data_IF_546255721391
#
_entry.id   IF_546255721391
#
_cell.length_a   1.000
_cell.length_b   1.000
_cell.length_c   1.000
_cell.angle_alpha   90.00
_cell.angle_beta   90.00
_cell.angle_gamma   90.00
#
_symmetry.space_group_name_H-M   'P 1'
#
loop_
_entity.id
_entity.type
_entity.pdbx_description
1 polymer ?
#
# COMPACT_ATOMS: atom_id res chain seq x y z
N UNK A 1 -6.94 15.35 -3.13
CA UNK A 1 -7.03 14.08 -4.18
C UNK A 1 -6.28 12.81 -4.45
N UNK A 2 -6.47 12.02 -4.08
CA UNK A 2 -5.42 10.46 -3.96
C UNK A 2 -5.54 10.19 -5.19
N UNK A 3 -4.93 9.59 -6.04
CA UNK A 3 -5.17 9.20 -7.43
C UNK A 3 -4.01 7.84 -7.36
N UNK A 4 -4.14 6.52 -8.45
CA UNK A 4 -3.69 5.92 -8.41
C UNK A 4 -2.07 6.36 -8.99
N UNK A 5 -2.30 7.65 -9.68
CA UNK A 5 -0.49 8.64 -10.22
C UNK A 5 -0.58 9.11 -9.35
N UNK A 6 -1.58 9.93 -7.78
CA UNK A 6 -0.73 11.20 -7.28
C UNK A 6 -1.05 10.56 -5.96
N UNK A 7 -0.52 10.17 -4.95
CA UNK A 7 -0.35 9.98 -3.61
C UNK A 7 -0.22 10.65 -2.62
N UNK A 8 -0.55 10.60 -1.31
CA UNK A 8 -0.26 11.01 -0.21
C UNK A 8 0.71 10.95 0.29
N UNK A 9 1.71 12.12 0.46
CA UNK A 9 3.31 11.84 1.30
C UNK A 9 3.25 10.97 2.34
N UNK A 10 4.24 9.46 2.70
CA UNK A 10 4.09 8.98 3.67
C UNK A 10 4.96 9.54 4.90
N UNK A 11 3.93 9.65 5.83
CA UNK A 11 4.79 10.70 7.29
C UNK A 11 5.92 9.59 7.80
N UNK A 12 6.56 10.33 8.82
CA UNK A 12 7.55 9.37 9.40
C UNK A 12 6.94 8.12 10.16
N UNK A 13 7.63 7.31 10.79
CA UNK A 13 6.61 6.09 11.84
C UNK A 13 7.49 6.39 12.60
N UNK A 14 7.17 7.13 14.21
CA UNK A 14 7.70 6.99 15.13
C UNK A 14 7.50 6.09 16.29
N UNK A 15 8.25 5.41 17.03
CA UNK A 15 7.51 4.61 17.96
C UNK A 15 6.10 4.68 18.48
N UNK A 16 5.65 5.99 19.34
CA UNK A 16 4.59 5.90 19.37
C UNK A 16 3.25 5.70 18.62
N UNK A 17 3.75 6.50 17.16
CA UNK A 17 2.97 6.40 16.04
C UNK A 17 2.51 4.99 15.84
N UNK A 18 3.52 3.90 16.08
CA UNK A 18 3.79 2.28 15.48
C UNK A 18 2.90 1.67 16.91
N UNK A 19 3.13 1.75 18.21
CA UNK A 19 2.35 1.72 19.10
C UNK A 19 0.75 2.40 19.10
N UNK A 20 0.12 3.54 18.73
CA UNK A 20 -0.85 3.50 18.60
C UNK A 20 -1.72 2.75 17.60
N UNK A 21 -0.59 2.39 16.54
CA UNK A 21 -1.24 1.43 15.33
C UNK A 21 -1.74 0.21 15.89
N UNK A 22 -0.62 -0.57 16.28
CA UNK A 22 -0.47 -1.46 16.95
C UNK A 22 -1.93 -1.95 18.16
N UNK A 23 -2.07 -1.10 18.86
CA UNK A 23 -3.43 -0.95 19.95
C UNK A 23 -4.43 -0.42 19.00
N UNK A 24 -4.70 0.09 18.52
CA UNK A 24 -5.43 -0.17 17.20
C UNK A 24 -6.42 -1.55 16.77
N UNK A 25 -5.22 -1.67 16.08
CA UNK A 25 -5.15 -3.30 15.45
C UNK A 25 -5.90 -4.42 16.53
N UNK A 26 -5.94 -4.10 17.59
CA UNK A 26 -5.40 -5.12 18.76
C UNK A 26 -4.58 -6.26 18.76
N UNK A 27 -3.45 -5.50 18.21
CA UNK A 27 -2.06 -6.35 18.49
C UNK A 27 -1.98 -7.71 17.75
N UNK A 28 -3.40 -7.44 16.44
CA UNK A 28 -3.58 -8.68 15.34
C UNK A 28 -2.96 -8.45 14.32
N UNK A 29 -2.17 -9.93 13.38
CA UNK A 29 -2.12 -8.97 12.04
C UNK A 29 -3.12 -9.46 11.54
N UNK A 30 -3.38 -8.47 10.98
CA UNK A 30 -4.72 -8.06 9.80
C UNK A 30 -4.87 -8.96 8.62
N UNK A 31 -4.10 -10.01 8.33
CA UNK A 31 -4.14 -10.80 7.59
C UNK A 31 -4.31 -12.26 7.84
N UNK A 32 -3.50 -12.47 8.83
CA UNK A 32 -3.54 -14.08 9.40
C UNK A 32 -4.45 -14.16 10.93
N UNK A 33 -5.25 -12.95 11.34
CA UNK A 33 -5.77 -12.59 12.64
C UNK A 33 -4.78 -13.03 13.57
N UNK A 34 -3.34 -13.92 13.46
CA UNK A 34 -2.70 -13.69 14.79
C UNK A 34 -2.42 -13.22 15.46
N UNK A 35 -2.48 -13.57 17.16
CA UNK A 35 -1.70 -12.30 17.81
C UNK A 35 -0.35 -12.08 18.12
N UNK A 36 0.46 -11.02 17.80
CA UNK A 36 1.35 -10.89 17.84
C UNK A 36 2.18 -10.42 19.41
N UNK A 37 3.12 -10.95 19.52
CA UNK A 37 4.25 -10.92 20.66
C UNK A 37 4.99 -9.86 20.37
N UNK A 38 5.63 -9.37 21.69
CA UNK A 38 6.97 -8.83 21.93
C UNK A 38 8.12 -9.46 21.42
N UNK A 39 8.55 -10.39 21.03
CA UNK A 39 9.31 -11.36 19.81
C UNK A 39 8.87 -11.16 19.09
N UNK A 40 7.70 -11.02 18.68
CA UNK A 40 7.25 -11.16 16.68
C UNK A 40 8.02 -10.03 15.93
N UNK A 41 8.19 -10.28 14.60
CA UNK A 41 8.55 -9.47 13.46
C UNK A 41 7.29 -8.62 12.87
N UNK A 42 6.84 -7.89 13.31
CA UNK A 42 5.69 -7.32 12.09
C UNK A 42 6.30 -5.87 12.10
N UNK A 43 5.25 -5.57 10.56
CA UNK A 43 5.50 -3.84 9.96
C UNK A 43 3.92 -3.55 10.14
N UNK A 44 4.33 -1.98 9.90
CA UNK A 44 3.05 -1.07 9.70
C UNK A 44 2.88 -1.15 8.14
N UNK A 45 1.50 -1.21 8.01
CA UNK A 45 1.30 -0.98 6.69
C UNK A 45 -0.36 -0.72 6.01
N UNK A 46 0.00 0.20 4.94
CA UNK A 46 -1.41 0.67 4.58
C UNK A 46 -2.48 -0.44 4.25
N UNK A 47 -3.54 -0.26 4.87
CA UNK A 47 -5.21 -1.24 4.22
C UNK A 47 -5.23 -1.09 2.53
N UNK A 48 -5.32 -0.05 2.18
CA UNK A 48 -4.92 0.73 0.73
C UNK A 48 -3.65 1.20 0.98
N UNK A 49 -2.98 0.29 -0.18
CA UNK A 49 -1.68 1.02 -0.27
C UNK A 49 -1.73 2.49 -1.25
N UNK A 50 -0.69 3.09 -0.87
CA UNK A 50 -0.85 4.56 -1.34
C UNK A 50 -0.96 4.20 -2.87
N UNK A 51 0.22 2.96 -3.84
CA UNK A 51 0.52 3.13 -4.84
C UNK A 51 -1.24 2.99 -5.48
N UNK A 52 -1.70 2.18 -4.98
CA UNK A 52 -3.49 2.41 -5.14
C UNK A 52 -4.34 3.11 -4.65
N UNK A 53 -4.03 4.27 -4.52
CA UNK A 53 -4.89 5.44 -3.97
C UNK A 53 -5.39 5.84 -2.54
N UNK A 54 -4.32 4.70 -1.67
CA UNK A 54 -5.22 5.08 -0.23
C UNK A 54 -4.22 6.21 0.52
N UNK A 55 -4.48 6.23 1.62
CA UNK A 55 -4.07 7.81 3.11
C UNK A 55 -3.18 7.33 3.73
N UNK A 56 -2.42 8.32 3.78
CA UNK A 56 -0.90 7.84 4.95
C UNK A 56 -1.85 7.99 6.54
N UNK A 57 -3.30 8.21 6.49
CA UNK A 57 -4.03 8.69 7.72
C UNK A 57 -3.91 7.33 8.49
N UNK A 58 -3.36 7.27 9.83
CA UNK A 58 -3.47 6.49 10.79
C UNK A 58 -4.98 5.25 10.67
N UNK A 59 -5.79 5.74 10.39
CA UNK A 59 -6.87 4.95 9.42
C UNK A 59 -7.24 3.81 8.89
N UNK A 60 -5.81 4.12 7.70
CA UNK A 60 -5.99 3.43 6.66
C UNK A 60 -4.27 2.34 7.20
N UNK A 61 -4.06 2.65 8.20
CA UNK A 61 -2.77 1.25 9.01
C UNK A 61 -3.16 0.40 9.60
N UNK A 62 -2.68 -0.74 9.61
CA UNK A 62 -2.74 -1.80 10.05
C UNK A 62 -1.31 -2.55 10.22
N UNK A 63 -0.93 -3.49 10.76
CA UNK A 63 -0.17 -4.75 11.34
C UNK A 63 -0.34 -5.83 10.57
N UNK A 64 0.90 -6.02 9.73
CA UNK A 64 1.12 -7.92 9.20
C UNK A 64 2.01 -8.16 9.74
N UNK A 65 2.15 -9.28 10.11
CA UNK A 65 3.15 -10.32 10.84
C UNK A 65 4.30 -10.74 9.08
N UNK A 66 5.37 -10.67 9.14
CA UNK A 66 6.52 -10.91 8.44
C UNK A 66 5.94 -11.61 6.87
N UNK A 67 5.59 -12.72 6.97
CA UNK A 67 5.08 -13.70 6.30
C UNK A 67 4.02 -13.00 5.11
N UNK A 68 3.29 -12.64 5.86
CA UNK A 68 2.15 -11.77 5.60
C UNK A 68 2.27 -10.15 4.59
N UNK A 69 2.83 -9.60 5.13
CA UNK A 69 3.85 -8.20 4.24
C UNK A 69 3.91 -8.78 3.13
N UNK A 70 5.04 -9.70 2.93
CA UNK A 70 5.50 -9.94 1.86
C UNK A 70 4.13 -10.17 0.58
N UNK A 71 3.38 -11.11 1.04
CA UNK A 71 1.97 -11.32 -0.14
C UNK A 71 1.40 -10.10 -0.47
N UNK A 72 0.86 -9.42 0.48
CA UNK A 72 0.17 -8.33 1.08
C UNK A 72 1.05 -6.69 -0.61
N UNK A 73 2.23 -6.92 -0.28
CA UNK A 73 3.34 -6.14 -0.80
C UNK A 73 3.34 -6.46 -2.28
N UNK A 74 3.43 -8.04 -2.99
CA UNK A 74 3.40 -8.71 -4.24
C UNK A 74 1.81 -8.20 -4.70
N UNK A 75 0.77 -8.21 -4.18
CA UNK A 75 -0.66 -7.74 -4.64
C UNK A 75 -1.03 -6.92 -4.70
N UNK A 76 -0.55 -5.45 -3.95
CA UNK A 76 -0.58 -4.26 -4.43
C UNK A 76 0.16 -4.04 -5.46
N UNK A 77 1.14 -4.01 -5.75
CA UNK A 77 2.23 -3.71 -6.76
C UNK A 77 1.52 -4.36 -8.27
N UNK A 78 1.09 -5.71 -7.79
CA UNK A 78 0.26 -6.44 -8.87
C UNK A 78 -1.03 -5.50 -9.31
N UNK A 79 -1.84 -5.11 -8.33
CA UNK A 79 -3.18 -3.95 -8.28
C UNK A 79 -2.76 -2.54 -9.32
N UNK A 80 -1.71 -2.12 -8.46
CA UNK A 80 -1.26 -0.82 -9.14
C UNK A 80 -1.26 -1.10 -10.74
N UNK A 81 0.10 -1.95 -11.06
CA UNK A 81 0.47 -1.95 -12.33
C UNK A 81 -0.89 -1.92 -12.98
N UNK A 82 -1.78 -3.30 -12.59
CA UNK A 82 -2.90 -3.78 -13.30
C UNK A 82 -3.68 -2.33 -13.94
N UNK A 83 -3.83 -1.38 -12.58
CA UNK A 83 -5.24 0.29 -12.66
C UNK A 83 -4.31 0.86 -13.82
N UNK A 84 -2.94 0.97 -13.63
CA UNK A 84 -2.15 2.19 -14.44
C UNK A 84 -2.43 1.27 -16.33
N UNK A 85 -1.82 0.00 -16.02
CA UNK A 85 -2.39 -0.14 -17.49
C UNK A 85 -3.88 -0.44 -18.38
N UNK A 86 -4.88 -0.31 -16.69
CA UNK A 86 -6.09 -0.44 -17.59
C UNK A 86 -6.38 1.28 -17.87
N UNK A 87 -5.93 2.06 -17.16
CA UNK A 87 -6.13 3.30 -17.35
C UNK A 87 -5.52 4.43 -19.11
N UNK A 88 -4.14 3.48 -19.12
CA UNK A 88 -3.50 4.06 -20.09
C UNK A 88 -4.38 3.63 -21.25
N UNK A 89 -4.48 2.54 -21.07
CA UNK A 89 -5.77 1.52 -22.62
C UNK A 89 -7.03 2.52 -22.60
N UNK A 90 -7.79 2.76 -21.82
CA UNK A 90 -8.90 3.75 -22.27
C UNK A 90 -8.65 5.09 -22.37
N UNK A 91 -7.95 5.83 -22.05
CA UNK A 91 -7.88 7.02 -21.45
C UNK A 91 -6.64 7.75 -22.61
N UNK A 92 -5.07 7.18 -22.82
CA UNK A 92 -4.18 7.33 -23.68
C UNK A 92 -4.06 7.38 -25.48
N UNK A 93 -4.21 8.00 -25.94
CA UNK A 93 -4.42 7.59 -27.49
C UNK A 93 -3.22 7.06 -28.03
N UNK A 94 -3.18 6.35 -29.29
CA UNK A 94 -2.27 5.05 -29.77
C UNK A 94 -1.44 5.92 -29.90
N UNK A 95 -1.24 7.11 -30.22
CA UNK A 95 0.00 7.74 -30.76
C UNK A 95 0.99 7.68 -29.52
N UNK A 96 0.64 8.13 -28.38
CA UNK A 96 1.56 8.17 -27.40
C UNK A 96 1.98 7.03 -26.78
N UNK A 97 1.52 5.57 -27.10
CA UNK A 97 1.52 3.95 -26.72
C UNK A 97 2.90 3.49 -27.70
N UNK A 98 2.56 4.26 -29.03
CA UNK A 98 3.84 3.22 -29.64
C UNK A 98 5.27 3.89 -29.47
N UNK A 99 5.98 2.92 -29.54
CA UNK A 99 7.85 3.56 -29.56
C UNK A 99 8.10 3.75 -30.79
N UNK A 100 7.46 4.81 -31.34
CA UNK A 100 8.19 5.80 -32.71
C UNK A 100 9.12 6.79 -31.82
N UNK A 101 10.06 6.85 -32.27
CA UNK A 101 10.90 7.53 -32.01
C UNK A 101 10.43 9.05 -32.31
N UNK A 102 10.58 10.11 -31.37
CA UNK A 102 10.38 11.51 -31.37
C UNK A 102 11.03 12.14 -32.56
N UNK A 103 10.05 12.53 -34.06
CA UNK A 103 10.60 13.69 -34.51
C UNK A 103 9.67 14.80 -34.70
#
# INVERSE_FOLDING_TARGET
MTSSFTHATRRSMTPLRALRIFEACGGKCAKCSRKLKASDSWDVDHVTALCNGGTDEDSNLQVLCDWCHGDKTADDVAQAAKGKRMAAKAFVPKRFKQKRGWR
#
